data_IF_235891628807
#
_entry.id   IF_235891628807
#
_cell.length_a   1.000
_cell.length_b   1.000
_cell.length_c   1.000
_cell.angle_alpha   90.00
_cell.angle_beta   90.00
_cell.angle_gamma   90.00
#
_symmetry.space_group_name_H-M   'P 1'
#
loop_
_entity.id
_entity.type
_entity.pdbx_description
1 polymer ?
#
# COMPACT_ATOMS: atom_id res chain seq x y z
N UNK A 1 -12.95 -1.94 -12.59
CA UNK A 1 -12.23 -0.99 -12.91
C UNK A 1 -10.82 -1.52 -11.91
N UNK A 2 -9.89 -1.45 -13.23
CA UNK A 2 -8.72 -1.70 -12.99
C UNK A 2 -7.83 -1.00 -12.24
N UNK A 3 -7.57 -1.27 -10.90
CA UNK A 3 -7.20 0.56 -9.52
C UNK A 3 -5.47 0.48 -10.71
N UNK A 4 -4.99 1.57 -11.49
CA UNK A 4 -3.97 2.02 -12.14
C UNK A 4 -3.92 3.44 -11.25
N UNK A 5 -2.24 3.34 -11.02
CA UNK A 5 -2.08 4.84 -10.30
C UNK A 5 -2.23 5.75 -11.51
N UNK A 6 -2.71 7.09 -11.08
CA UNK A 6 -3.18 8.25 -12.04
C UNK A 6 -1.79 8.47 -12.51
N UNK A 7 -0.74 8.19 -11.87
CA UNK A 7 0.69 8.84 -12.79
C UNK A 7 1.43 7.20 -12.80
N UNK A 8 1.61 6.72 -14.27
CA UNK A 8 2.38 5.39 -14.61
C UNK A 8 3.50 5.12 -14.54
N UNK A 9 4.39 6.35 -13.93
CA UNK A 9 5.93 6.27 -13.26
C UNK A 9 5.49 6.17 -11.37
N UNK A 10 4.68 6.52 -11.02
CA UNK A 10 4.55 6.25 -9.93
C UNK A 10 4.02 4.60 -9.66
N UNK A 11 4.16 3.83 -10.35
CA UNK A 11 3.70 2.06 -10.42
C UNK A 11 4.84 1.53 -9.66
N UNK A 12 6.09 1.65 -10.09
CA UNK A 12 7.06 1.23 -9.18
C UNK A 12 7.77 2.14 -8.29
N UNK A 13 7.34 3.09 -7.65
CA UNK A 13 7.63 3.54 -6.20
C UNK A 13 6.48 2.85 -5.42
N UNK A 14 5.05 3.06 -6.07
CA UNK A 14 4.22 2.67 -5.19
C UNK A 14 4.10 0.87 -5.05
N UNK A 15 5.02 0.24 -5.99
CA UNK A 15 4.91 -1.14 -5.46
C UNK A 15 6.15 -1.59 -4.53
N UNK A 16 7.11 -0.43 -4.26
CA UNK A 16 8.31 -0.69 -3.37
C UNK A 16 7.42 -0.33 -2.20
N UNK A 17 6.98 0.31 -1.84
CA UNK A 17 6.31 1.46 -0.80
C UNK A 17 5.08 0.15 -0.23
N UNK A 18 4.39 -0.71 -1.00
CA UNK A 18 3.63 -1.85 -0.95
C UNK A 18 4.69 -2.54 -0.19
N UNK A 19 5.90 -3.27 -0.71
CA UNK A 19 6.77 -4.26 -0.62
C UNK A 19 7.44 -3.84 1.11
N UNK A 20 7.73 -2.33 1.07
CA UNK A 20 8.36 -2.18 3.04
C UNK A 20 7.47 -2.36 3.77
N UNK A 21 6.06 -1.83 3.48
CA UNK A 21 5.07 -1.91 4.29
C UNK A 21 4.43 -2.80 4.63
N UNK A 22 4.58 -4.34 3.82
CA UNK A 22 4.14 -5.46 4.04
C UNK A 22 5.05 -5.97 5.12
N UNK A 23 6.51 -5.63 4.96
CA UNK A 23 7.59 -6.05 5.67
C UNK A 23 7.23 -5.39 7.14
N UNK A 24 7.09 -4.12 6.78
CA UNK A 24 6.76 -3.54 8.34
C UNK A 24 5.58 -4.49 9.49
N UNK A 25 4.59 -4.90 8.31
CA UNK A 25 3.49 -5.41 9.21
C UNK A 25 3.39 -6.52 9.59
N UNK A 26 4.86 -7.23 9.23
CA UNK A 26 4.50 -8.91 9.61
C UNK A 26 3.85 -9.60 8.09
N UNK A 27 3.36 -9.05 7.04
CA UNK A 27 3.13 -9.26 6.08
C UNK A 27 3.32 -9.75 5.06
N UNK A 28 5.11 -10.26 5.13
CA UNK A 28 6.15 -11.20 4.18
C UNK A 28 5.33 -12.72 3.75
N UNK A 29 4.74 -12.56 3.13
CA UNK A 29 4.23 -14.08 2.71
C UNK A 29 2.70 -14.15 2.43
N UNK A 30 1.96 -12.63 1.98
CA UNK A 30 0.71 -13.26 1.01
C UNK A 30 1.11 -13.19 -0.38
N UNK A 31 1.33 -14.17 -0.95
CA UNK A 31 1.54 -14.44 -2.39
C UNK A 31 0.75 -13.60 -3.02
N UNK A 32 0.75 -12.54 -4.19
CA UNK A 32 -0.12 -12.18 -4.81
C UNK A 32 -0.97 -13.10 -5.97
N UNK A 33 -0.83 -14.68 -5.61
CA UNK A 33 -1.05 -15.08 -6.44
C UNK A 33 -2.38 -16.21 -5.56
N UNK A 34 -2.24 -16.02 -4.01
CA UNK A 34 -3.29 -17.40 -3.80
C UNK A 34 -3.70 -16.62 -2.61
N UNK A 35 -4.62 -15.39 -2.68
CA UNK A 35 -5.79 -15.07 -1.74
C UNK A 35 -6.97 -15.54 -1.81
N UNK A 36 -7.13 -16.99 -2.44
CA UNK A 36 -8.33 -17.92 -2.94
C UNK A 36 -8.44 -18.58 -1.35
N UNK A 37 -7.57 -19.15 -0.79
CA UNK A 37 -7.16 -20.10 0.40
C UNK A 37 -7.35 -19.42 1.58
N UNK A 38 -7.30 -17.44 1.80
CA UNK A 38 -7.52 -16.78 2.97
C UNK A 38 -9.06 -16.71 3.00
N UNK A 39 -9.37 -16.59 4.31
CA UNK A 39 -10.75 -16.13 4.54
C UNK A 39 -10.91 -14.90 4.02
N UNK A 40 -11.87 -14.26 3.48
CA UNK A 40 -12.54 -13.21 2.82
C UNK A 40 -12.00 -12.22 4.26
N UNK A 41 -12.68 -12.22 5.50
CA UNK A 41 -12.29 -11.67 5.97
C UNK A 41 -10.77 -11.06 6.81
N UNK A 42 -10.05 -12.22 6.61
CA UNK A 42 -8.47 -11.79 6.39
C UNK A 42 -7.52 -10.92 5.56
N UNK A 43 -8.28 -11.58 4.21
CA UNK A 43 -8.28 -10.55 3.20
C UNK A 43 -8.29 -8.98 3.04
N UNK A 44 -9.40 -9.20 3.50
CA UNK A 44 -10.08 -7.91 4.04
C UNK A 44 -9.52 -6.85 4.94
N UNK A 45 -9.01 -7.80 6.11
CA UNK A 45 -8.11 -6.94 6.98
C UNK A 45 -6.22 -6.40 6.62
N UNK A 46 -5.53 -7.92 5.83
CA UNK A 46 -4.37 -7.62 5.69
C UNK A 46 -4.66 -5.99 4.67
N UNK A 47 -5.77 -6.33 3.63
CA UNK A 47 -5.51 -5.49 2.50
C UNK A 47 -5.73 -4.04 3.06
N UNK A 48 -7.01 -3.72 3.84
CA UNK A 48 -7.14 -2.59 4.65
C UNK A 48 -5.90 -2.14 5.54
N UNK A 49 -5.58 -2.71 6.11
CA UNK A 49 -4.42 -2.32 6.88
C UNK A 49 -3.07 -1.64 6.23
N UNK A 50 -2.41 -2.49 5.20
CA UNK A 50 -1.43 -2.51 4.11
C UNK A 50 -2.08 -1.22 3.21
N UNK A 51 -3.05 -1.00 2.70
CA UNK A 51 -3.65 0.23 1.94
C UNK A 51 -3.47 1.68 2.68
N UNK A 52 -4.60 1.43 4.04
CA UNK A 52 -4.66 2.89 5.15
C UNK A 52 -3.75 2.61 5.39
N UNK A 53 -2.78 2.14 5.80
CA UNK A 53 -0.96 2.61 6.00
C UNK A 53 -0.40 3.31 4.95
N UNK A 54 -0.65 2.69 3.53
CA UNK A 54 -0.08 3.10 2.25
C UNK A 54 -0.51 4.50 2.44
N UNK A 55 -1.77 5.29 2.24
CA UNK A 55 -2.49 6.22 2.39
C UNK A 55 -1.91 7.56 3.59
N UNK A 56 -1.63 7.01 4.79
CA UNK A 56 -1.24 7.48 5.52
C UNK A 56 0.37 8.06 5.13
N UNK A 57 1.13 7.31 4.96
CA UNK A 57 2.58 7.89 4.40
C UNK A 57 2.32 8.75 3.49
N UNK A 58 1.79 8.32 2.63
CA UNK A 58 1.39 9.04 1.26
C UNK A 58 1.08 10.68 1.90
N UNK A 59 0.30 10.70 2.52
CA UNK A 59 -0.66 11.87 3.41
C UNK A 59 1.02 12.46 4.02
N UNK A 60 1.39 12.29 4.93
CA UNK A 60 2.50 12.98 5.59
C UNK A 60 3.40 12.98 4.79
N UNK A 61 4.10 12.25 3.71
CA UNK A 61 4.87 13.02 2.53
C UNK A 61 4.47 14.33 2.09
N UNK A 62 3.01 14.54 1.52
CA UNK A 62 2.25 15.12 1.10
C UNK A 62 2.46 16.55 2.20
N UNK A 63 2.01 16.16 3.30
CA UNK A 63 1.90 17.28 4.41
C UNK A 63 3.40 17.86 4.56
N UNK A 64 4.53 17.31 4.88
CA UNK A 64 6.06 17.80 4.65
C UNK A 64 6.16 18.55 3.52
N UNK A 65 5.91 18.46 2.31
CA UNK A 65 5.88 18.81 0.76
C UNK A 65 5.40 20.51 1.04
N UNK A 66 4.26 20.19 1.53
CA UNK A 66 3.23 21.61 1.43
C UNK A 66 3.97 22.39 2.15
N UNK A 67 4.36 21.79 3.17
CA UNK A 67 5.26 22.27 4.77
C UNK A 67 6.13 23.36 4.14
N UNK A 68 6.85 22.87 2.81
CA UNK A 68 8.51 23.45 2.75
C UNK A 68 8.09 24.62 1.71
N UNK A 69 6.61 24.35 1.04
CA UNK A 69 6.66 25.31 -0.12
C UNK A 69 6.41 26.90 0.53
N UNK A 70 5.95 26.78 2.10
CA UNK A 70 5.27 27.74 3.38
C UNK A 70 6.41 28.57 3.35
#
# INVERSE_FOLDING_TARGET
MANRPIDPNAREALKKMKMEISNELGLKGIPEGDKGNLTSRKNGSYGGDLGGTMTRKLIEMAERELMKES
#
